data_IF_629420690405
#
_entry.id   IF_629420690405
#
_cell.length_a   1.000
_cell.length_b   1.000
_cell.length_c   1.000
_cell.angle_alpha   90.00
_cell.angle_beta   90.00
_cell.angle_gamma   90.00
#
_symmetry.space_group_name_H-M   'P 1'
#
loop_
_entity.id
_entity.type
_entity.pdbx_description
1 polymer ?
#
# COMPACT_ATOMS: atom_id res chain seq x y z
N UNK A 1 16.12 -4.93 6.28
CA UNK A 1 16.99 -4.96 5.08
C UNK A 1 17.81 -4.49 4.47
N UNK A 2 18.13 -2.89 5.49
CA UNK A 2 19.77 -2.41 5.26
C UNK A 2 19.68 -1.63 3.70
N UNK A 3 18.75 -1.12 3.11
CA UNK A 3 18.11 -0.66 2.40
C UNK A 3 17.33 0.93 2.37
N UNK A 4 17.58 1.99 1.60
CA UNK A 4 16.96 2.76 1.57
C UNK A 4 15.53 2.94 1.05
N UNK A 5 14.32 4.19 1.26
CA UNK A 5 13.50 3.96 0.48
C UNK A 5 13.44 3.80 -0.80
N UNK A 6 14.58 4.68 -1.35
CA UNK A 6 14.69 4.71 -3.48
C UNK A 6 15.00 3.06 -3.55
N UNK A 7 15.82 3.13 -3.08
CA UNK A 7 16.22 1.46 -3.29
C UNK A 7 15.33 0.35 -3.31
N UNK A 8 14.42 0.52 -1.97
CA UNK A 8 13.07 -0.70 -1.78
C UNK A 8 12.18 -0.35 -3.29
N UNK A 9 12.06 0.99 -3.85
CA UNK A 9 11.11 1.29 -4.88
C UNK A 9 11.87 0.78 -6.44
N UNK A 10 13.13 0.72 -6.51
CA UNK A 10 13.64 0.15 -7.49
C UNK A 10 13.82 -1.05 -7.46
N UNK A 11 13.52 -1.65 -6.31
CA UNK A 11 13.88 -3.12 -6.21
C UNK A 11 12.13 -3.52 -6.62
N UNK A 12 11.30 -2.74 -6.18
CA UNK A 12 9.72 -2.78 -6.80
C UNK A 12 9.54 -2.81 -8.73
N UNK A 13 10.16 -2.51 -8.73
CA UNK A 13 10.55 -1.33 -10.11
C UNK A 13 11.14 -2.96 -11.03
N UNK A 14 12.19 -3.57 -10.28
CA UNK A 14 12.54 -4.77 -10.58
C UNK A 14 11.61 -6.16 -10.44
N UNK A 15 10.57 -6.09 -9.81
CA UNK A 15 9.81 -7.75 -9.35
C UNK A 15 8.71 -7.23 -9.91
N UNK A 16 8.39 -5.91 -10.17
CA UNK A 16 6.93 -5.59 -10.35
C UNK A 16 5.68 -4.91 -9.55
N UNK A 17 5.03 -3.85 -9.86
CA UNK A 17 4.36 -2.73 -9.40
C UNK A 17 3.38 -2.74 -10.00
N UNK A 18 2.07 -1.99 -9.46
CA UNK A 18 0.86 -2.02 -10.50
C UNK A 18 1.19 -0.44 -11.50
N UNK A 19 2.03 0.27 -11.70
CA UNK A 19 2.31 1.01 -12.55
C UNK A 19 3.62 0.60 -13.31
N UNK A 20 3.97 -0.56 -13.89
CA UNK A 20 5.05 -1.61 -14.24
C UNK A 20 4.99 -2.68 -14.10
N UNK A 21 4.65 -3.70 -15.00
CA UNK A 21 4.87 -5.65 -14.98
C UNK A 21 6.43 -6.04 -14.39
N UNK A 22 6.96 -5.21 -14.25
CA UNK A 22 8.55 -5.81 -13.66
C UNK A 22 9.28 -6.63 -14.87
N UNK A 23 10.90 -7.02 -14.34
CA UNK A 23 11.09 -8.26 -15.24
C UNK A 23 10.70 -9.54 -14.66
N UNK A 24 10.36 -10.21 -15.75
CA UNK A 24 10.17 -11.78 -15.51
C UNK A 24 11.57 -12.22 -15.56
N UNK A 25 11.28 -13.27 -14.53
CA UNK A 25 12.33 -13.92 -13.81
C UNK A 25 13.19 -13.28 -12.75
N UNK A 26 13.14 -11.79 -12.15
CA UNK A 26 13.27 -11.41 -11.03
C UNK A 26 12.19 -11.65 -10.19
N UNK A 27 12.48 -12.25 -9.46
CA UNK A 27 11.55 -11.42 -7.72
C UNK A 27 12.46 -11.06 -6.39
N UNK A 28 12.04 -11.08 -5.35
CA UNK A 28 11.71 -10.21 -4.21
C UNK A 28 13.67 -10.92 -3.86
N UNK A 29 14.09 -12.12 -3.97
CA UNK A 29 15.25 -12.47 -3.79
C UNK A 29 16.05 -11.95 -4.27
N UNK A 30 16.34 -11.91 -6.00
CA UNK A 30 17.40 -11.42 -6.66
C UNK A 30 17.05 -10.02 -7.04
N UNK A 31 15.98 -9.22 -6.50
CA UNK A 31 15.76 -8.13 -6.87
C UNK A 31 16.68 -7.39 -5.77
N UNK A 32 16.88 -7.93 -4.59
CA UNK A 32 17.72 -7.35 -3.29
C UNK A 32 18.94 -7.48 -3.59
N UNK A 33 19.07 -8.87 -3.88
CA UNK A 33 20.77 -8.77 -3.82
C UNK A 33 21.18 -8.12 -5.03
N UNK A 34 20.71 -7.60 -6.11
CA UNK A 34 21.02 -6.42 -7.05
C UNK A 34 21.38 -5.29 -6.72
N UNK A 35 20.03 -4.76 -5.72
CA UNK A 35 20.30 -3.40 -5.23
C UNK A 35 21.29 -3.39 -4.35
N UNK A 36 21.77 -4.43 -3.42
CA UNK A 36 22.19 -4.42 -2.48
C UNK A 36 23.79 -4.33 -3.16
N UNK A 37 24.10 -4.76 -4.20
CA UNK A 37 25.32 -5.52 -4.76
C UNK A 37 25.88 -4.06 -5.54
N UNK A 38 24.75 -3.02 -6.30
CA UNK A 38 25.24 -2.47 -7.82
C UNK A 38 24.46 -0.99 -6.80
N UNK A 39 24.06 -0.96 -6.24
CA UNK A 39 23.57 0.21 -5.33
C UNK A 39 22.33 1.05 -5.90
N UNK A 40 21.93 0.77 -7.26
CA UNK A 40 20.79 1.64 -7.83
C UNK A 40 20.27 1.24 -9.36
N UNK A 41 19.43 1.38 -9.69
CA UNK A 41 18.86 0.69 -11.02
C UNK A 41 19.74 1.10 -12.11
N UNK A 42 20.27 2.61 -11.93
CA UNK A 42 20.70 3.06 -13.05
C UNK A 42 22.23 2.42 -13.18
N UNK A 43 22.96 2.15 -11.99
CA UNK A 43 24.18 0.90 -12.13
C UNK A 43 23.62 -0.01 -12.50
N UNK A 44 22.79 -0.59 -12.59
CA UNK A 44 22.46 -2.08 -12.73
C UNK A 44 22.18 -1.79 -14.76
N UNK A 45 21.42 -1.13 -14.87
CA UNK A 45 21.27 -0.71 -16.42
C UNK A 45 22.47 -0.21 -17.07
N UNK A 46 23.42 0.78 -16.69
CA UNK A 46 24.47 1.08 -17.22
C UNK A 46 26.30 0.03 -17.20
N UNK A 47 25.91 -1.25 -16.43
CA UNK A 47 26.53 -2.54 -16.05
C UNK A 47 26.24 -3.21 -17.34
N UNK A 48 25.30 -3.02 -17.90
CA UNK A 48 24.71 -4.15 -18.15
C UNK A 48 24.53 -5.71 -18.04
N UNK A 49 24.17 -5.44 -16.63
CA UNK A 49 24.21 -6.51 -15.67
C UNK A 49 22.58 -7.67 -16.71
N UNK A 50 22.95 -9.04 -16.63
CA UNK A 50 22.42 -10.29 -17.03
C UNK A 50 22.18 -11.22 -15.42
N UNK A 51 20.53 -11.64 -15.78
CA UNK A 51 20.62 -12.38 -14.43
C UNK A 51 20.30 -13.64 -14.79
N UNK A 52 21.27 -14.65 -15.24
CA UNK A 52 21.25 -15.58 -16.29
C UNK A 52 20.95 -15.33 -17.59
N UNK A 53 19.68 -15.70 -18.32
CA UNK A 53 20.11 -15.16 -19.73
C UNK A 53 18.68 -14.18 -19.79
N UNK A 54 18.56 -13.51 -18.52
CA UNK A 54 17.86 -11.85 -19.04
C UNK A 54 18.64 -10.87 -18.65
N UNK A 55 18.49 -10.18 -19.76
CA UNK A 55 18.92 -8.73 -19.69
C UNK A 55 17.95 -7.93 -19.11
N UNK A 56 18.73 -7.12 -18.26
CA UNK A 56 17.77 -5.76 -17.74
C UNK A 56 17.73 -4.22 -18.69
N UNK A 57 16.57 -4.64 -19.36
CA UNK A 57 16.69 -3.49 -20.02
C UNK A 57 15.28 -2.79 -19.80
N UNK A 58 15.76 -1.33 -19.03
CA UNK A 58 14.55 -0.35 -18.73
C UNK A 58 14.63 1.10 -19.07
N UNK A 59 13.68 1.62 -19.44
CA UNK A 59 13.77 3.14 -20.19
C UNK A 59 14.11 3.98 -19.15
N UNK A 60 14.91 5.04 -18.81
CA UNK A 60 15.62 5.49 -17.80
C UNK A 60 14.11 6.47 -17.39
N UNK A 61 13.75 6.97 -18.37
CA UNK A 61 12.45 7.78 -18.26
C UNK A 61 11.15 7.27 -17.24
N UNK A 62 11.01 6.32 -17.67
CA UNK A 62 9.62 4.95 -17.44
C UNK A 62 10.14 5.09 -15.56
N UNK A 63 11.38 4.67 -15.58
CA UNK A 63 12.16 4.45 -13.71
C UNK A 63 12.13 5.94 -13.01
N UNK A 64 12.73 6.96 -13.60
CA UNK A 64 12.10 8.24 -12.90
C UNK A 64 11.13 8.08 -12.92
N UNK A 65 9.64 8.17 -13.54
CA UNK A 65 8.28 8.33 -13.72
C UNK A 65 7.71 7.32 -12.45
N UNK A 66 8.55 5.96 -12.59
CA UNK A 66 7.70 5.23 -11.46
C UNK A 66 8.43 5.58 -9.95
N UNK A 67 9.59 5.93 -10.37
CA UNK A 67 10.17 6.71 -8.71
C UNK A 67 9.09 7.95 -8.52
N UNK A 68 8.91 8.73 -9.13
CA UNK A 68 8.60 9.99 -8.69
C UNK A 68 7.20 9.76 -8.16
N UNK A 69 6.24 8.91 -8.46
CA UNK A 69 5.02 8.45 -8.23
C UNK A 69 5.17 7.57 -7.12
N UNK A 70 6.47 7.09 -6.55
CA UNK A 70 6.23 6.04 -5.27
C UNK A 70 7.28 7.79 -4.37
N UNK A 71 7.81 8.65 -4.66
CA UNK A 71 8.64 9.29 -3.32
C UNK A 71 7.86 10.24 -3.22
N UNK A 72 7.41 10.89 -4.10
CA UNK A 72 6.41 12.08 -4.50
C UNK A 72 5.16 12.07 -4.77
N UNK A 73 4.39 11.18 -3.89
CA UNK A 73 3.03 11.35 -4.18
C UNK A 73 2.18 12.23 -4.21
N UNK A 74 1.11 12.50 -5.65
CA UNK A 74 0.03 13.36 -4.80
C UNK A 74 -0.64 13.72 -3.80
N UNK A 75 -0.42 13.61 -2.48
CA UNK A 75 -1.25 13.58 -1.82
C UNK A 75 -1.91 15.18 -0.69
N UNK A 76 -2.74 14.99 -0.98
CA UNK A 76 -3.82 16.19 -0.40
C UNK A 76 -3.56 16.42 1.54
N UNK A 77 -2.65 17.45 1.67
CA UNK A 77 -2.08 18.02 3.04
C UNK A 77 -3.21 18.25 3.35
N UNK A 78 -4.30 19.14 2.85
CA UNK A 78 -5.47 19.71 3.64
C UNK A 78 -6.83 18.82 3.24
N UNK A 79 -6.68 17.99 4.58
CA UNK A 79 -7.69 17.20 4.49
C UNK A 79 -8.50 17.20 5.91
N UNK A 80 -9.78 17.25 6.17
CA UNK A 80 -10.96 17.65 7.54
C UNK A 80 -10.17 16.79 8.41
N UNK A 81 -10.58 16.67 9.73
CA UNK A 81 -10.22 16.26 10.78
C UNK A 81 -10.68 14.52 10.99
N UNK A 82 -10.46 13.37 11.00
CA UNK A 82 -11.00 12.49 11.11
C UNK A 82 -11.92 12.68 12.00
N UNK A 83 -13.52 12.33 12.63
CA UNK A 83 -14.18 12.85 13.86
C UNK A 83 -14.84 11.59 13.45
N UNK A 84 -15.45 10.81 14.48
CA UNK A 84 -15.84 9.48 14.55
C UNK A 84 -17.56 10.73 15.01
N UNK A 85 -18.41 10.72 14.54
CA UNK A 85 -20.00 11.02 15.07
C UNK A 85 -20.96 9.92 15.13
N UNK A 86 -21.98 9.75 15.73
CA UNK A 86 -22.78 8.76 15.96
C UNK A 86 -23.32 8.69 14.69
N UNK A 87 -23.59 7.23 14.89
CA UNK A 87 -24.06 6.49 13.62
C UNK A 87 -25.42 6.48 13.68
N UNK A 88 -26.19 6.42 12.14
CA UNK A 88 -27.24 7.01 11.98
C UNK A 88 -27.78 5.94 11.49
N UNK A 89 -28.35 4.15 12.05
CA UNK A 89 -28.54 3.19 11.88
C UNK A 89 -29.92 3.00 11.04
N UNK A 90 -30.96 4.05 10.96
CA UNK A 90 -32.16 4.04 10.24
C UNK A 90 -31.43 4.40 8.16
N UNK A 91 -30.98 5.55 8.16
CA UNK A 91 -29.81 5.75 7.09
C UNK A 91 -29.47 4.63 5.91
N UNK A 92 -28.79 3.92 7.46
CA UNK A 92 -27.95 2.74 6.97
C UNK A 92 -28.72 1.32 6.54
N UNK A 93 -29.61 1.50 7.35
CA UNK A 93 -31.03 0.16 7.03
C UNK A 93 -31.56 0.54 5.74
N UNK A 94 -32.14 1.54 5.43
CA UNK A 94 -32.82 2.57 4.45
C UNK A 94 -31.95 2.67 2.72
N UNK A 95 -30.52 2.77 3.47
CA UNK A 95 -29.37 2.92 2.30
C UNK A 95 -29.28 1.10 1.47
N UNK A 96 -29.21 0.50 2.88
CA UNK A 96 -28.88 -1.33 2.48
C UNK A 96 -30.00 -2.28 1.95
N UNK A 97 -31.19 -2.06 2.38
CA UNK A 97 -31.96 -2.66 2.32
C UNK A 97 -33.17 -2.07 1.24
N UNK A 98 -33.30 -1.03 1.16
CA UNK A 98 -34.21 -0.54 0.38
C UNK A 98 -33.69 0.07 -0.65
N UNK A 99 -32.31 0.65 -0.69
CA UNK A 99 -32.15 1.21 -2.21
C UNK A 99 -31.20 0.15 -2.58
N UNK A 100 -30.19 -0.75 -2.00
CA UNK A 100 -29.70 -1.90 -2.65
C UNK A 100 -29.98 -3.23 -2.56
N UNK A 101 -31.25 -3.48 -1.88
CA UNK A 101 -31.98 -4.53 -1.66
C UNK A 101 -31.03 -5.82 -0.99
N UNK A 102 -30.51 -5.28 0.08
CA UNK A 102 -29.97 -5.99 1.05
C UNK A 102 -30.71 -6.94 1.66
N UNK A 103 -30.34 -8.06 2.54
CA UNK A 103 -31.22 -9.13 3.25
C UNK A 103 -31.28 -8.41 4.37
N UNK A 104 -32.58 -8.34 4.76
CA UNK A 104 -32.71 -7.56 5.90
C UNK A 104 -32.18 -7.74 7.17
N UNK A 105 -32.56 -9.36 7.09
CA UNK A 105 -31.96 -10.02 8.53
C UNK A 105 -30.91 -9.95 8.77
N UNK A 106 -30.14 -9.85 7.49
CA UNK A 106 -28.19 -10.31 7.73
C UNK A 106 -28.03 -9.00 8.02
N UNK A 107 -28.42 -7.55 7.66
CA UNK A 107 -28.46 -5.81 8.25
C UNK A 107 -28.57 -5.80 9.33
N UNK A 108 -29.49 -6.08 9.73
CA UNK A 108 -29.99 -5.80 11.07
C UNK A 108 -29.01 -6.42 12.24
N UNK A 109 -28.51 -7.71 11.68
CA UNK A 109 -27.94 -8.81 12.83
C UNK A 109 -26.42 -8.30 12.37
N UNK A 110 -26.07 -7.46 11.27
CA UNK A 110 -24.26 -6.06 11.63
C UNK A 110 -24.98 -5.18 12.51
N UNK A 111 -25.72 -4.29 12.55
CA UNK A 111 -26.22 -3.43 12.81
C UNK A 111 -26.12 -3.39 14.32
N UNK A 112 -26.93 -4.44 14.85
CA UNK A 112 -27.24 -4.81 16.25
C UNK A 112 -25.20 -4.99 17.02
N UNK A 113 -23.91 -5.83 16.22
CA UNK A 113 -22.83 -6.21 16.61
C UNK A 113 -22.42 -4.73 16.69
N UNK A 114 -22.71 -3.64 15.45
CA UNK A 114 -21.86 -2.84 15.54
C UNK A 114 -22.39 -1.76 16.68
N UNK A 115 -23.36 -1.73 16.94
CA UNK A 115 -24.09 -1.08 18.07
C UNK A 115 -23.42 -1.61 19.84
N UNK A 116 -23.54 -2.92 19.80
CA UNK A 116 -22.19 -3.40 20.68
C UNK A 116 -20.98 -2.95 20.83
N UNK A 117 -20.12 -2.96 20.01
CA UNK A 117 -18.84 -1.92 19.87
C UNK A 117 -18.79 -0.77 19.85
N UNK A 118 -19.91 -0.15 19.43
CA UNK A 118 -20.07 1.26 20.11
C UNK A 118 -20.15 1.54 21.41
N UNK A 119 -20.77 1.09 22.02
CA UNK A 119 -20.84 1.05 23.58
C UNK A 119 -19.66 0.61 24.10
N UNK A 120 -19.13 -0.44 23.73
CA UNK A 120 -17.69 -0.85 24.64
C UNK A 120 -16.44 0.48 24.44
N UNK A 121 -16.28 0.57 25.83
CA UNK A 121 -15.38 1.68 25.88
C UNK A 121 -14.12 0.98 25.26
N UNK A 122 -13.68 1.65 24.12
CA UNK A 122 -12.17 1.53 23.59
C UNK A 122 -11.26 1.57 24.54
N UNK A 123 -11.36 0.57 25.15
CA UNK A 123 -9.47 0.46 26.54
C UNK A 123 -8.31 0.62 25.17
N UNK A 124 -7.33 1.93 25.48
CA UNK A 124 -6.45 1.91 24.85
C UNK A 124 -5.35 1.32 25.77
N UNK A 125 -4.40 0.66 25.14
CA UNK A 125 -2.86 0.05 25.40
C UNK A 125 -2.19 0.75 25.77
N UNK A 126 -1.22 0.47 26.95
CA UNK A 126 -0.54 1.54 27.43
C UNK A 126 0.74 1.85 25.95
N UNK A 127 0.95 0.32 25.62
CA UNK A 127 1.70 0.43 24.10
C UNK A 127 1.15 1.49 23.13
N UNK A 128 0.14 2.08 23.32
CA UNK A 128 -0.27 3.31 22.01
C UNK A 128 -0.16 4.57 22.45
N UNK A 129 0.51 4.26 23.74
CA UNK A 129 1.33 5.91 24.17
C UNK A 129 2.55 5.88 24.43
N UNK A 130 3.31 4.63 24.07
CA UNK A 130 4.72 5.00 24.11
C UNK A 130 5.40 4.29 22.79
N UNK A 131 5.60 4.91 21.81
CA UNK A 131 6.52 4.75 20.59
C UNK A 131 7.74 4.35 21.35
N UNK A 132 7.87 2.95 20.99
CA UNK A 132 9.35 2.27 20.87
C UNK A 132 10.02 2.75 20.17
N UNK A 133 11.36 3.58 21.02
CA UNK A 133 13.18 3.80 20.69
C UNK A 133 13.31 3.63 19.33
#
# INVERSE_FOLDING_TARGET
LKITREQLIEMGILIGTDFFPGIKGIGQHKALDLIKKYGSLENIIKNNIKVGNIEIKLDKEIIEQIKDIFLYPDIKKNYPKIIWEKIKYEEVEELLIEQHNFSKQRVQNAIERLKKQNSSKTQVSLDSFFKEK
#
